data_IF_390770390383
#
_entry.id   IF_390770390383
#
_cell.length_a   1.000
_cell.length_b   1.000
_cell.length_c   1.000
_cell.angle_alpha   90.00
_cell.angle_beta   90.00
_cell.angle_gamma   90.00
#
_symmetry.space_group_name_H-M   'P 1'
#
loop_
_entity.id
_entity.type
_entity.pdbx_description
1 polymer ?
#
# COMPACT_ATOMS: atom_id res chain seq x y z
N UNK A 1 1.73 16.20 -13.05
CA UNK A 1 2.81 16.96 -13.24
C UNK A 1 2.07 18.19 -14.51
N UNK A 2 2.85 18.94 -14.26
CA UNK A 2 2.04 19.67 -15.28
C UNK A 2 2.12 19.46 -16.86
N UNK A 3 1.12 19.48 -17.69
CA UNK A 3 1.30 19.69 -18.78
C UNK A 3 1.54 20.47 -19.93
N UNK A 4 2.61 20.11 -21.01
CA UNK A 4 3.01 21.05 -21.62
C UNK A 4 2.78 21.67 -22.83
N UNK A 5 0.95 21.36 -22.57
CA UNK A 5 0.65 21.57 -23.82
C UNK A 5 -0.52 23.30 -23.58
N UNK A 6 -0.55 24.03 -24.43
CA UNK A 6 -0.97 25.42 -24.94
C UNK A 6 -1.96 25.61 -23.88
N UNK A 7 -2.60 24.48 -23.30
CA UNK A 7 -4.05 24.50 -23.07
C UNK A 7 -3.98 24.15 -21.07
N UNK A 8 -2.29 24.04 -20.73
CA UNK A 8 -1.75 23.93 -19.52
C UNK A 8 -2.65 23.02 -18.79
N UNK A 9 -2.84 21.67 -19.36
CA UNK A 9 -3.72 20.97 -18.38
C UNK A 9 -2.66 19.71 -18.06
N UNK A 10 -3.34 19.65 -16.69
CA UNK A 10 -2.94 18.73 -15.72
C UNK A 10 -2.67 17.47 -16.35
N UNK A 11 -1.41 16.92 -16.08
CA UNK A 11 -0.93 15.36 -16.47
C UNK A 11 -0.78 14.31 -15.24
N UNK A 12 -1.19 12.97 -15.85
CA UNK A 12 -0.58 12.11 -14.79
C UNK A 12 0.21 11.09 -15.72
N UNK A 13 2.01 10.87 -15.28
CA UNK A 13 2.82 10.09 -15.79
C UNK A 13 3.62 9.69 -14.94
N UNK A 14 4.59 8.67 -14.86
CA UNK A 14 5.88 8.07 -14.33
C UNK A 14 7.22 9.61 -14.68
N UNK A 15 7.03 10.91 -13.82
CA UNK A 15 8.12 11.12 -14.22
C UNK A 15 9.65 11.26 -14.16
N UNK A 16 10.18 11.77 -15.80
CA UNK A 16 11.47 11.59 -16.25
C UNK A 16 11.97 9.99 -16.48
N UNK A 17 10.81 9.42 -16.65
CA UNK A 17 10.66 8.20 -17.42
C UNK A 17 10.29 8.12 -18.60
N UNK A 18 10.02 6.94 -19.89
CA UNK A 18 9.80 7.05 -21.15
C UNK A 18 7.82 6.43 -21.08
N UNK A 19 7.64 6.89 -20.26
CA UNK A 19 6.51 6.67 -19.67
C UNK A 19 5.37 7.91 -20.88
N UNK A 20 4.02 7.11 -21.23
CA UNK A 20 3.21 7.93 -22.09
C UNK A 20 2.10 8.91 -21.13
N UNK A 21 2.07 9.69 -21.34
CA UNK A 21 1.02 10.91 -20.24
C UNK A 21 -0.35 10.70 -20.64
N UNK A 22 -1.26 10.54 -19.51
CA UNK A 22 -2.84 11.08 -19.24
C UNK A 22 -2.88 11.77 -18.92
N UNK A 23 -4.53 12.69 -19.03
CA UNK A 23 -4.98 13.82 -18.50
C UNK A 23 -5.15 13.46 -17.38
N UNK A 24 -4.75 14.23 -16.54
CA UNK A 24 -5.63 13.81 -15.17
C UNK A 24 -7.21 14.45 -14.71
N UNK A 25 -7.56 14.91 -15.87
CA UNK A 25 -9.41 15.17 -15.95
C UNK A 25 -9.60 14.11 -16.13
N UNK A 26 -8.99 13.43 -16.74
CA UNK A 26 -9.91 12.00 -17.88
C UNK A 26 -9.69 11.38 -16.34
N UNK A 27 -8.55 11.08 -15.81
CA UNK A 27 -8.44 9.88 -14.48
C UNK A 27 -9.53 10.34 -13.35
N UNK A 28 -9.94 11.40 -12.97
CA UNK A 28 -11.07 12.00 -12.33
C UNK A 28 -12.03 11.58 -12.63
N UNK A 29 -12.75 11.71 -14.17
CA UNK A 29 -14.06 10.86 -14.76
C UNK A 29 -14.26 9.43 -14.56
N UNK A 30 -12.80 8.76 -14.24
CA UNK A 30 -12.77 7.10 -14.51
C UNK A 30 -12.75 6.72 -13.07
N UNK A 31 -12.41 7.85 -12.28
CA UNK A 31 -12.67 7.43 -10.59
C UNK A 31 -14.08 7.43 -10.30
N UNK A 32 -14.43 8.60 -10.62
CA UNK A 32 -16.25 9.06 -10.19
C UNK A 32 -17.37 8.19 -10.95
N UNK A 33 -16.37 7.43 -11.83
CA UNK A 33 -17.47 6.57 -12.27
C UNK A 33 -17.28 5.22 -11.98
N UNK A 34 -15.92 4.98 -11.82
CA UNK A 34 -15.70 3.27 -11.22
C UNK A 34 -15.46 3.63 -9.55
N UNK A 35 -15.66 4.55 -8.50
CA UNK A 35 -15.40 4.05 -7.96
C UNK A 35 -15.90 3.25 -6.07
N UNK A 36 -17.84 3.60 -6.75
CA UNK A 36 -17.88 2.35 -5.61
C UNK A 36 -19.59 1.77 -6.44
N UNK A 37 -18.60 1.31 -7.60
CA UNK A 37 -19.81 -0.19 -8.14
C UNK A 37 -19.55 -1.17 -7.79
N UNK A 38 -18.55 -1.57 -6.88
CA UNK A 38 -18.22 -2.65 -6.21
C UNK A 38 -17.90 -2.70 -4.82
N UNK A 39 -17.65 -2.04 -4.63
CA UNK A 39 -17.93 -1.25 -2.62
C UNK A 39 -18.63 -0.13 -2.21
N UNK A 40 -18.75 0.40 -1.41
CA UNK A 40 -19.53 1.74 -0.30
C UNK A 40 -18.27 2.42 0.35
N UNK A 41 -17.19 1.86 0.64
CA UNK A 41 -16.23 2.32 1.46
C UNK A 41 -15.64 3.32 0.94
N UNK A 42 -14.96 4.30 1.54
CA UNK A 42 -14.49 5.08 0.97
C UNK A 42 -13.08 5.08 0.55
N UNK A 43 -12.74 6.21 -0.43
CA UNK A 43 -11.25 5.82 -1.27
C UNK A 43 -10.49 6.91 -1.06
N UNK A 44 -8.97 6.71 -0.70
CA UNK A 44 -7.98 7.66 -0.89
C UNK A 44 -7.15 8.18 -1.86
N UNK A 45 -7.49 8.98 -2.46
CA UNK A 45 -6.72 9.04 -3.69
C UNK A 45 -5.11 9.93 -3.37
N UNK A 46 -3.87 9.29 -3.57
CA UNK A 46 -2.94 9.89 -3.00
C UNK A 46 -1.88 10.05 -4.35
N UNK A 47 -2.13 11.55 -4.10
CA UNK A 47 -0.89 12.65 -4.89
C UNK A 47 0.06 12.81 -4.55
N UNK A 48 1.10 12.63 -5.70
CA UNK A 48 2.58 12.96 -5.90
C UNK A 48 2.61 13.85 -6.74
N UNK A 49 2.67 15.10 -6.13
CA UNK A 49 1.75 16.31 -7.10
C UNK A 49 3.62 17.03 -6.99
N UNK A 50 3.55 17.43 -8.64
CA UNK A 50 4.32 18.08 -9.08
C UNK A 50 4.34 19.34 -10.12
N UNK A 51 2.54 19.79 -9.99
CA UNK A 51 2.24 20.85 -10.82
C UNK A 51 2.51 22.47 -9.70
N UNK A 52 2.38 23.22 -11.16
CA UNK A 52 2.90 24.49 -10.65
C UNK A 52 1.67 24.98 -10.24
N UNK A 53 1.56 26.03 -9.25
CA UNK A 53 0.10 26.57 -8.60
C UNK A 53 -1.09 27.08 -9.20
N UNK A 54 -1.07 27.24 -10.56
CA UNK A 54 -2.13 27.40 -11.27
C UNK A 54 -2.56 26.27 -12.27
N UNK A 55 -1.21 24.81 -12.65
CA UNK A 55 -2.30 23.79 -12.57
C UNK A 55 -2.91 22.95 -11.59
N UNK A 56 -2.39 22.94 -10.01
CA UNK A 56 -2.70 22.67 -8.84
C UNK A 56 -4.25 23.42 -8.77
N UNK A 57 -4.56 24.21 -8.89
CA UNK A 57 -6.04 25.08 -8.80
C UNK A 57 -6.61 24.36 -9.92
N UNK A 58 -6.52 23.77 -10.88
CA UNK A 58 -7.21 23.12 -11.89
C UNK A 58 -7.45 21.74 -11.44
N UNK A 59 -6.44 20.66 -11.06
CA UNK A 59 -6.69 19.96 -9.99
C UNK A 59 -7.57 19.71 -9.41
N UNK A 60 -7.56 20.78 -8.45
CA UNK A 60 -8.68 20.98 -7.41
C UNK A 60 -10.21 21.10 -7.74
N UNK A 61 -10.11 22.21 -8.92
CA UNK A 61 -11.48 22.09 -9.60
C UNK A 61 -12.03 21.14 -10.59
N UNK A 62 -11.02 20.53 -11.20
CA UNK A 62 -11.59 19.05 -11.11
C UNK A 62 -12.26 18.57 -10.22
N UNK A 63 -11.32 17.70 -9.37
CA UNK A 63 -11.81 17.06 -8.21
C UNK A 63 -13.12 17.59 -7.35
N UNK A 64 -13.10 19.36 -7.45
CA UNK A 64 -14.60 19.29 -6.66
C UNK A 64 -15.91 19.34 -7.91
N UNK A 65 -15.49 19.80 -9.28
CA UNK A 65 -16.56 20.01 -10.35
C UNK A 65 -17.17 18.32 -10.59
N UNK A 66 -16.45 17.59 -10.88
CA UNK A 66 -16.17 16.23 -11.27
C UNK A 66 -16.84 15.33 -10.62
N UNK A 67 -16.10 15.28 -9.38
CA UNK A 67 -16.45 14.09 -7.61
C UNK A 67 -17.50 14.70 -7.19
N UNK A 68 -18.10 16.28 -7.12
CA UNK A 68 -18.93 16.79 -6.27
C UNK A 68 -18.96 16.39 -5.10
N UNK A 69 -20.37 15.88 -4.54
CA UNK A 69 -20.79 15.01 -3.40
C UNK A 69 -20.14 14.30 -2.56
N UNK A 70 -18.91 13.29 -3.92
CA UNK A 70 -18.23 12.30 -3.07
C UNK A 70 -17.23 13.12 -2.95
N UNK A 71 -16.83 13.98 -3.19
CA UNK A 71 -15.32 14.45 -2.43
C UNK A 71 -15.45 14.78 -0.68
N UNK A 72 -14.95 14.21 -0.08
CA UNK A 72 -14.66 14.87 1.15
C UNK A 72 -14.15 16.00 1.32
N UNK A 73 -14.19 17.23 0.89
CA UNK A 73 -13.80 18.47 1.08
C UNK A 73 -13.47 19.17 2.58
N UNK A 74 -14.06 18.62 3.34
CA UNK A 74 -14.30 19.07 4.81
C UNK A 74 -14.49 18.05 6.11
N UNK A 75 -13.94 17.99 7.32
CA UNK A 75 -14.09 17.33 8.15
C UNK A 75 -15.72 17.32 8.39
N UNK A 76 -16.01 16.21 8.50
CA UNK A 76 -17.29 15.93 9.60
C UNK A 76 -17.92 16.24 10.72
N UNK A 77 -19.00 16.79 10.85
CA UNK A 77 -18.88 16.87 12.45
C UNK A 77 -18.84 15.49 13.15
N UNK A 78 -18.32 15.75 14.68
CA UNK A 78 -18.20 14.98 15.22
C UNK A 78 -16.74 14.42 15.34
N UNK A 79 -15.81 14.66 14.45
CA UNK A 79 -14.56 14.37 14.09
C UNK A 79 -13.62 15.17 14.07
N UNK A 80 -13.80 16.55 14.02
CA UNK A 80 -12.65 17.69 13.88
C UNK A 80 -11.31 17.38 13.88
N UNK A 81 -10.36 17.93 13.30
CA UNK A 81 -9.07 17.87 13.00
C UNK A 81 -8.29 18.45 14.17
N UNK A 82 -8.71 17.88 15.46
CA UNK A 82 -8.20 18.29 16.77
C UNK A 82 -6.98 17.00 17.02
N UNK A 83 -6.10 17.24 17.95
CA UNK A 83 -5.11 16.46 18.43
C UNK A 83 -6.24 15.58 19.44
N UNK A 84 -5.72 14.24 19.51
CA UNK A 84 -6.50 13.13 20.23
C UNK A 84 -7.71 12.99 19.95
N UNK A 85 -8.14 13.42 18.70
CA UNK A 85 -9.43 12.98 17.87
C UNK A 85 -9.33 11.67 17.39
N UNK A 86 -9.81 10.73 16.93
CA UNK A 86 -9.35 9.44 16.46
C UNK A 86 -10.07 9.99 14.71
N UNK A 87 -9.95 8.99 13.62
CA UNK A 87 -10.04 8.96 12.82
C UNK A 87 -11.62 8.43 12.63
N UNK A 88 -12.88 8.96 11.70
CA UNK A 88 -13.56 8.34 11.26
C UNK A 88 -13.89 7.31 11.13
N UNK A 89 -14.69 6.27 10.95
CA UNK A 89 -15.00 4.45 10.55
C UNK A 89 -15.07 4.55 9.42
N UNK A 90 -14.80 3.93 8.58
CA UNK A 90 -15.03 3.35 6.97
C UNK A 90 -17.19 3.64 6.78
N UNK A 91 -17.53 3.29 8.01
CA UNK A 91 -18.93 3.22 7.89
C UNK A 91 -19.21 4.69 7.74
N UNK A 92 -19.15 5.99 8.26
CA UNK A 92 -18.95 7.23 8.37
C UNK A 92 -18.54 7.99 7.23
N UNK A 93 -17.76 7.37 6.51
CA UNK A 93 -17.27 8.09 5.36
C UNK A 93 -17.44 6.88 3.58
N UNK A 94 -18.85 6.22 4.11
CA UNK A 94 -19.52 5.68 2.74
C UNK A 94 -19.51 6.49 1.55
N UNK A 95 -19.18 5.91 0.80
CA UNK A 95 -19.49 6.73 -0.73
C UNK A 95 -18.15 8.05 -0.77
N UNK A 96 -17.30 8.37 0.31
CA UNK A 96 -16.13 9.50 0.12
C UNK A 96 -14.98 9.46 0.01
N UNK A 97 -14.57 10.17 -1.23
CA UNK A 97 -13.22 10.16 -1.84
C UNK A 97 -12.69 11.06 -1.01
N UNK A 98 -11.31 10.97 -0.51
CA UNK A 98 -10.50 11.23 0.09
C UNK A 98 -9.03 12.00 -0.29
N UNK A 99 -8.67 13.22 -0.17
CA UNK A 99 -7.23 13.58 -1.25
C UNK A 99 -6.35 13.95 0.03
N UNK A 100 -5.10 12.43 -0.13
CA UNK A 100 -3.99 13.12 0.39
C UNK A 100 -2.91 13.34 -0.35
N UNK A 101 -2.89 15.36 0.16
CA UNK A 101 -1.69 15.82 -0.63
C UNK A 101 -1.36 16.47 0.43
N UNK A 102 -0.05 17.40 -0.04
CA UNK A 102 0.37 18.06 1.02
C UNK A 102 -0.47 19.19 1.55
N UNK A 103 -0.27 19.95 2.95
CA UNK A 103 -1.09 20.20 3.22
C UNK A 103 -0.30 21.50 4.05
N UNK A 104 -0.87 22.83 3.61
CA UNK A 104 -0.31 24.36 4.16
C UNK A 104 -0.52 24.24 5.79
N UNK A 105 0.38 25.03 6.39
CA UNK A 105 -0.14 25.35 8.29
C UNK A 105 -1.12 26.12 8.06
N UNK A 106 -2.00 25.69 9.40
CA UNK A 106 -3.63 26.18 9.04
C UNK A 106 -3.76 27.76 9.47
N UNK A 107 -2.65 28.32 9.77
CA UNK A 107 -2.56 29.98 9.62
C UNK A 107 -2.75 30.15 8.21
N UNK A 108 -1.18 29.44 7.69
CA UNK A 108 -0.82 29.95 6.60
C UNK A 108 -2.24 29.71 5.42
N UNK A 109 -2.47 28.68 4.99
CA UNK A 109 -3.94 27.91 4.38
C UNK A 109 -4.96 29.26 4.62
N UNK A 110 -5.10 29.57 5.80
CA UNK A 110 -6.60 30.11 6.14
C UNK A 110 -6.32 32.17 5.41
N UNK A 111 -4.81 32.71 5.56
CA UNK A 111 -4.77 33.68 4.75
C UNK A 111 -4.48 33.37 3.19
N UNK A 112 -3.84 32.82 2.64
CA UNK A 112 -3.87 32.62 1.40
C UNK A 112 -4.83 31.91 0.61
N UNK A 113 -5.98 31.23 1.42
CA UNK A 113 -7.25 31.03 1.04
C UNK A 113 -8.25 32.48 0.92
N UNK A 114 -8.07 33.25 1.86
CA UNK A 114 -8.67 34.80 1.56
C UNK A 114 -8.20 35.36 0.85
N UNK A 115 -6.93 35.56 0.48
CA UNK A 115 -6.53 36.28 -0.42
C UNK A 115 -6.88 36.02 -1.33
N UNK A 116 -6.87 34.54 -2.24
CA UNK A 116 -7.48 34.51 -3.29
C UNK A 116 -8.61 34.36 -3.53
N UNK A 117 -9.52 33.94 -2.74
CA UNK A 117 -10.63 34.42 -2.79
C UNK A 117 -11.06 36.15 -3.01
N UNK A 118 -10.18 36.95 -2.62
CA UNK A 118 -10.27 38.35 -2.91
C UNK A 118 -9.91 38.65 -4.35
N UNK A 119 -8.83 37.81 -5.57
CA UNK A 119 -8.13 37.92 -6.50
C UNK A 119 -6.82 38.15 -6.22
N UNK A 120 -6.67 38.31 -4.53
CA UNK A 120 -4.91 38.74 -4.29
C UNK A 120 -4.10 38.09 -5.17
N UNK A 121 -3.77 36.70 -5.81
CA UNK A 121 -3.21 36.34 -6.50
C UNK A 121 -1.60 36.64 -5.84
N UNK A 122 -1.23 37.64 -6.94
CA UNK A 122 0.32 38.36 -6.59
C UNK A 122 1.02 38.37 -5.03
N UNK A 123 -0.04 38.53 -3.79
CA UNK A 123 0.27 38.67 -2.42
C UNK A 123 0.60 37.14 -2.20
N UNK A 124 -0.05 36.05 -2.85
CA UNK A 124 0.33 34.71 -2.21
C UNK A 124 1.62 34.27 -3.14
N UNK A 125 2.01 35.12 -3.95
CA UNK A 125 3.16 34.48 -4.61
C UNK A 125 4.34 35.22 -3.90
N UNK A 126 4.30 36.87 -3.30
CA UNK A 126 5.16 37.28 -2.58
C UNK A 126 5.14 36.57 -1.00
N UNK A 127 4.11 36.14 -0.50
CA UNK A 127 4.74 35.99 0.59
C UNK A 127 5.44 35.01 0.69
N UNK A 128 5.26 33.86 -0.72
CA UNK A 128 6.28 32.03 -1.05
C UNK A 128 7.20 32.48 -1.44
N UNK A 129 8.25 33.50 -2.04
CA UNK A 129 9.25 34.31 -1.93
C UNK A 129 10.17 34.09 -1.00
N UNK A 130 9.47 34.94 -0.01
CA UNK A 130 9.22 35.47 1.13
C UNK A 130 9.93 34.16 2.08
N UNK A 131 8.80 33.79 1.81
CA UNK A 131 9.57 31.57 3.25
C UNK A 131 10.60 30.89 2.63
N UNK A 132 10.59 31.59 0.75
CA UNK A 132 11.96 30.71 0.17
C UNK A 132 13.37 31.57 0.62
N UNK A 133 13.17 32.36 1.05
CA UNK A 133 14.51 32.76 1.28
C UNK A 133 15.18 32.78 2.60
N UNK A 134 13.95 32.68 3.95
CA UNK A 134 13.87 32.35 4.90
C UNK A 134 14.18 30.69 5.41
N UNK A 135 14.53 29.96 4.28
CA UNK A 135 14.32 28.54 4.52
C UNK A 135 15.72 28.21 3.86
N UNK A 136 16.55 27.86 5.23
CA UNK A 136 18.04 27.17 5.05
C UNK A 136 18.42 25.93 4.37
N UNK A 137 19.41 26.08 3.53
CA UNK A 137 19.74 25.20 2.20
C UNK A 137 20.12 24.06 2.51
N UNK A 138 20.05 23.25 3.99
CA UNK A 138 19.99 21.96 4.37
C UNK A 138 18.80 20.95 4.25
N UNK A 139 17.51 21.84 3.86
CA UNK A 139 16.33 20.89 3.76
C UNK A 139 15.96 20.26 2.44
N UNK A 140 17.34 19.78 1.50
CA UNK A 140 17.64 18.79 0.89
C UNK A 140 18.07 17.31 1.21
N UNK A 141 17.56 16.81 2.33
CA UNK A 141 17.98 15.82 2.57
C UNK A 141 16.70 14.70 2.57
N UNK A 142 16.26 14.02 1.52
CA UNK A 142 15.79 12.78 1.25
C UNK A 142 16.80 11.85 0.89
N UNK A 143 17.74 12.08 1.76
CA UNK A 143 18.60 10.69 2.11
C UNK A 143 17.73 9.43 3.09
N UNK A 144 17.89 8.38 2.71
CA UNK A 144 17.29 7.26 3.70
C UNK A 144 18.63 7.40 5.03
N UNK A 145 18.62 7.37 6.00
CA UNK A 145 18.91 7.01 6.96
C UNK A 145 19.58 5.49 6.98
N UNK A 146 21.17 5.62 6.78
CA UNK A 146 22.10 4.61 6.74
C UNK A 146 21.24 3.45 5.88
N UNK A 147 22.61 3.27 5.05
CA UNK A 147 22.92 1.67 4.46
C UNK A 147 22.58 0.66 5.54
N UNK A 148 22.26 -0.29 6.41
CA UNK A 148 22.26 -1.39 6.74
C UNK A 148 22.47 -2.30 6.01
N UNK A 149 24.05 -2.92 6.69
CA UNK A 149 24.79 -3.61 5.85
C UNK A 149 24.36 -5.09 5.42
N UNK A 150 23.89 -5.61 4.46
CA UNK A 150 23.23 -6.78 3.63
C UNK A 150 23.91 -7.62 4.78
N UNK A 151 22.83 -8.34 5.72
CA UNK A 151 23.10 -9.94 6.64
C UNK A 151 22.17 -10.87 5.40
N UNK A 152 22.68 -11.52 4.41
CA UNK A 152 22.38 -12.31 3.84
C UNK A 152 21.20 -13.16 4.79
N UNK A 153 20.04 -13.98 4.16
CA UNK A 153 18.96 -14.90 4.85
C UNK A 153 18.07 -14.42 4.14
N UNK A 154 17.84 -15.19 2.88
CA UNK A 154 16.45 -15.81 2.76
C UNK A 154 16.66 -16.17 0.97
N UNK A 155 16.67 -17.14 0.44
CA UNK A 155 17.27 -17.43 -1.00
C UNK A 155 16.16 -17.17 -1.90
N UNK A 156 16.72 -16.10 -2.81
CA UNK A 156 15.87 -16.20 -4.11
C UNK A 156 16.14 -17.25 -5.00
N UNK A 157 15.79 -18.03 -4.76
CA UNK A 157 14.78 -19.19 -6.41
C UNK A 157 15.24 -18.45 -7.44
N UNK A 158 15.96 -18.58 -8.16
CA UNK A 158 15.68 -18.08 -9.82
C UNK A 158 14.47 -19.06 -10.13
N UNK A 159 14.19 -17.84 -11.22
CA UNK A 159 12.43 -18.38 -12.31
C UNK A 159 13.34 -17.64 -13.45
N UNK A 160 14.12 -17.95 -14.38
CA UNK A 160 14.27 -17.69 -15.35
C UNK A 160 12.80 -18.10 -16.73
N UNK A 161 12.01 -17.16 -16.78
CA UNK A 161 11.28 -17.58 -18.03
C UNK A 161 11.03 -16.16 -18.66
N UNK A 162 11.05 -15.97 -19.78
CA UNK A 162 11.25 -15.15 -20.28
C UNK A 162 10.02 -14.86 -21.33
N UNK A 163 9.47 -13.62 -20.89
CA UNK A 163 9.16 -12.61 -22.65
C UNK A 163 9.15 -10.96 -22.37
N UNK A 164 9.92 -10.31 -22.28
CA UNK A 164 9.37 -9.01 -22.17
C UNK A 164 10.26 -7.94 -20.78
N UNK A 165 11.16 -8.73 -20.23
CA UNK A 165 11.63 -8.14 -18.63
C UNK A 165 13.03 -7.33 -19.17
N UNK A 166 13.32 -6.48 -18.21
CA UNK A 166 14.87 -5.87 -18.55
C UNK A 166 15.92 -6.31 -18.19
N UNK A 167 17.23 -6.81 -18.86
CA UNK A 167 17.92 -7.07 -18.24
C UNK A 167 18.63 -6.93 -17.09
N UNK A 168 19.39 -7.31 -16.12
CA UNK A 168 20.09 -7.33 -14.90
C UNK A 168 20.74 -5.51 -15.29
N UNK A 169 21.24 -5.51 -16.63
CA UNK A 169 22.31 -4.36 -16.72
C UNK A 169 21.76 -3.21 -17.22
N UNK A 170 20.55 -3.43 -17.84
CA UNK A 170 20.07 -2.52 -17.77
C UNK A 170 18.80 -1.66 -16.69
N UNK A 171 17.93 -2.47 -15.95
CA UNK A 171 18.13 -2.44 -14.64
C UNK A 171 18.72 -1.86 -14.19
N UNK A 172 20.01 -2.05 -13.55
CA UNK A 172 21.01 -1.22 -13.10
C UNK A 172 21.41 0.28 -13.77
N UNK A 173 21.27 0.40 -15.22
CA UNK A 173 21.45 1.75 -15.52
C UNK A 173 20.14 2.33 -15.36
N UNK A 174 19.11 2.07 -15.32
CA UNK A 174 17.86 2.84 -14.88
C UNK A 174 17.84 3.37 -13.86
N UNK A 175 18.33 2.71 -12.88
CA UNK A 175 18.56 3.06 -11.69
C UNK A 175 19.47 4.07 -11.22
N UNK A 176 20.64 3.70 -11.63
CA UNK A 176 21.58 5.42 -12.16
C UNK A 176 21.23 6.22 -12.18
N UNK A 177 20.43 6.52 -13.38
CA UNK A 177 20.00 7.61 -13.80
C UNK A 177 18.36 7.95 -12.75
N UNK A 178 17.37 7.05 -12.26
CA UNK A 178 16.37 7.49 -11.50
C UNK A 178 16.96 8.41 -10.66
N UNK A 179 16.90 9.32 -10.87
CA UNK A 179 16.73 10.75 -9.70
C UNK A 179 15.58 11.30 -9.34
N UNK A 180 14.84 10.56 -7.90
CA UNK A 180 13.23 10.82 -7.33
C UNK A 180 13.63 12.38 -7.18
N UNK A 181 13.08 12.87 -7.78
CA UNK A 181 12.22 14.37 -7.40
C UNK A 181 11.22 14.11 -6.31
N UNK A 182 11.10 14.89 -5.03
CA UNK A 182 9.79 14.93 -3.85
C UNK A 182 8.89 15.75 -4.71
N UNK A 183 8.20 15.46 -4.24
CA UNK A 183 6.27 16.37 -4.61
C UNK A 183 6.81 17.95 -4.37
N UNK A 184 6.09 18.31 -4.84
CA UNK A 184 6.47 20.28 -4.38
C UNK A 184 6.07 20.57 -2.91
N UNK A 185 6.79 21.33 -2.40
CA UNK A 185 6.33 21.96 -1.18
C UNK A 185 5.28 23.18 -1.21
N UNK A 186 5.65 23.38 -2.39
CA UNK A 186 4.94 25.49 -2.67
C UNK A 186 3.08 24.68 -3.09
N UNK A 187 2.13 24.23 -2.15
CA UNK A 187 0.63 24.02 -2.53
C UNK A 187 0.23 25.60 -2.65
N UNK A 188 -0.83 25.48 -3.98
CA UNK A 188 -2.11 25.83 -3.78
C UNK A 188 -3.07 25.73 -2.62
N UNK A 189 -3.50 26.98 -2.03
CA UNK A 189 -4.42 27.31 -1.04
C UNK A 189 -5.81 26.55 -0.82
N UNK A 190 -6.11 26.63 -2.24
CA UNK A 190 -7.78 25.70 -2.63
C UNK A 190 -7.72 24.41 -2.34
N UNK A 191 -6.19 23.63 -3.29
CA UNK A 191 -6.29 22.29 -3.28
C UNK A 191 -5.50 21.97 -1.46
N UNK A 192 -5.16 22.86 -0.67
CA UNK A 192 -4.55 22.45 0.28
C UNK A 192 -5.71 22.26 1.34
N UNK A 193 -6.95 23.19 1.22
CA UNK A 193 -8.33 23.74 2.07
C UNK A 193 -8.54 22.20 2.06
N UNK A 194 -8.70 21.15 0.94
CA UNK A 194 -9.67 20.08 0.50
C UNK A 194 -9.30 18.65 1.33
N UNK A 195 -7.56 18.72 1.79
CA UNK A 195 -7.09 17.61 2.61
C UNK A 195 -7.61 17.68 4.04
N UNK A 196 -7.92 16.78 4.67
CA UNK A 196 -8.66 16.67 6.09
C UNK A 196 -8.15 14.86 6.76
N UNK A 197 -8.21 13.78 6.94
CA UNK A 197 -8.37 12.99 7.52
C UNK A 197 -6.94 12.44 6.71
N UNK A 198 -6.25 12.49 5.87
CA UNK A 198 -5.51 11.75 5.10
C UNK A 198 -4.13 12.70 4.51
N UNK A 199 -3.71 13.67 5.71
CA UNK A 199 -2.96 15.12 5.50
C UNK A 199 -1.25 13.92 5.86
N UNK A 200 -0.48 14.11 4.75
CA UNK A 200 0.57 13.04 4.63
C UNK A 200 1.79 14.46 5.17
N UNK A 201 2.46 13.58 6.46
CA UNK A 201 3.70 14.49 7.13
C UNK A 201 4.71 13.93 6.82
N UNK A 202 6.01 14.93 6.93
CA UNK A 202 7.12 13.47 7.36
C UNK A 202 7.41 13.44 8.38
N UNK A 203 7.92 11.85 8.26
CA UNK A 203 8.15 11.20 9.53
C UNK A 203 9.30 11.10 10.35
N UNK A 204 8.91 11.65 11.38
CA UNK A 204 10.25 12.34 12.55
C UNK A 204 10.42 11.24 13.59
N UNK A 205 10.03 10.55 13.99
CA UNK A 205 10.15 9.45 14.55
C UNK A 205 8.49 9.08 15.23
N UNK A 206 8.77 7.74 15.56
CA UNK A 206 7.63 7.34 16.74
C UNK A 206 6.80 7.77 17.87
N UNK A 207 8.11 8.31 18.68
CA UNK A 207 7.90 9.36 19.78
C UNK A 207 7.23 10.52 19.68
N UNK A 208 7.83 11.20 18.39
CA UNK A 208 7.45 12.52 18.12
C UNK A 208 6.16 12.28 17.31
N UNK A 209 5.34 10.99 16.73
CA UNK A 209 4.57 11.65 16.20
C UNK A 209 3.28 10.79 17.54
N UNK A 210 3.94 10.12 18.50
CA UNK A 210 3.13 9.93 19.58
C UNK A 210 3.30 11.30 20.84
N UNK A 211 3.43 11.96 21.18
CA UNK A 211 4.14 13.02 21.47
C UNK A 211 2.95 13.78 21.19
N UNK A 212 2.60 14.37 19.46
CA UNK A 212 1.68 15.23 19.19
C UNK A 212 0.58 14.76 18.71
N UNK A 213 0.25 13.17 18.81
CA UNK A 213 -1.26 13.25 19.14
C UNK A 213 -2.24 13.52 18.10
N UNK A 214 -1.64 13.70 16.81
CA UNK A 214 -2.43 14.03 15.45
C UNK A 214 -2.84 12.88 15.05
N UNK A 215 -3.84 12.43 15.09
CA UNK A 215 -4.44 11.17 14.04
C UNK A 215 -4.58 11.20 12.56
N UNK A 216 -4.77 12.01 12.49
CA UNK A 216 -5.53 12.57 11.07
C UNK A 216 -3.95 12.88 9.94
N UNK A 217 -2.49 13.07 11.06
CA UNK A 217 -1.44 13.17 9.75
C UNK A 217 -1.27 11.69 9.55
N UNK A 218 -0.66 11.40 8.74
CA UNK A 218 -0.31 9.69 8.22
C UNK A 218 1.48 10.17 7.24
N UNK A 219 1.78 8.64 7.35
CA UNK A 219 3.18 9.12 6.90
C UNK A 219 3.71 7.67 5.52
N UNK A 220 4.29 8.58 4.61
CA UNK A 220 3.99 7.18 3.60
C UNK A 220 6.08 6.87 3.71
N UNK A 221 6.25 5.43 3.28
CA UNK A 221 7.29 4.75 3.47
C UNK A 221 7.63 4.30 2.40
N UNK A 222 8.92 4.24 1.69
CA UNK A 222 9.62 3.10 0.77
C UNK A 222 9.24 1.68 1.59
N UNK A 223 9.26 0.77 1.09
CA UNK A 223 9.90 -0.43 1.14
C UNK A 223 10.79 -0.77 2.23
N UNK A 224 12.43 -0.31 1.67
CA UNK A 224 13.39 -0.30 2.80
C UNK A 224 13.19 0.62 3.84
N UNK A 225 12.62 1.38 4.21
CA UNK A 225 12.72 2.68 5.01
C UNK A 225 11.82 1.63 6.10
N UNK A 226 10.70 1.26 5.57
CA UNK A 226 9.85 0.82 6.26
C UNK A 226 10.31 -0.79 6.72
N UNK A 227 10.78 -1.68 6.40
CA UNK A 227 12.13 -3.00 6.86
C UNK A 227 12.90 -2.30 7.88
N UNK A 228 12.92 -1.51 7.60
CA UNK A 228 14.15 -0.80 8.86
C UNK A 228 13.16 -0.26 9.74
N UNK A 229 12.34 0.50 10.16
CA UNK A 229 11.72 0.63 10.97
C UNK A 229 11.09 -0.70 11.72
N UNK A 230 10.80 -1.77 11.02
CA UNK A 230 10.18 -2.68 11.54
C UNK A 230 11.26 -3.88 12.41
N UNK A 231 12.48 -4.07 11.61
CA UNK A 231 13.74 -4.46 12.10
C UNK A 231 13.76 -3.52 14.10
N UNK A 232 13.74 -2.10 13.80
CA UNK A 232 14.77 -1.89 14.58
C UNK A 232 13.44 -1.48 15.90
N UNK A 233 12.13 -0.94 15.48
CA UNK A 233 11.00 -0.68 16.04
C UNK A 233 9.75 -0.95 15.68
N UNK A 234 10.21 -2.40 15.98
CA UNK A 234 8.64 -3.07 15.49
C UNK A 234 7.31 -3.00 16.54
N UNK A 235 7.51 -2.80 17.42
CA UNK A 235 6.53 -2.61 18.65
C UNK A 235 5.80 -1.22 18.47
N UNK A 236 6.29 -0.45 17.88
CA UNK A 236 6.59 0.90 18.10
C UNK A 236 5.70 1.52 16.91
N UNK A 237 5.93 0.56 15.99
CA UNK A 237 5.44 0.52 14.46
C UNK A 237 3.88 -0.23 14.65
N UNK A 238 3.82 -0.86 15.30
CA UNK A 238 2.12 -1.73 15.27
C UNK A 238 1.57 -0.37 16.18
N UNK A 239 2.10 -0.13 17.44
CA UNK A 239 1.33 1.34 18.35
C UNK A 239 1.15 2.58 17.25
N UNK A 240 2.13 3.18 16.30
CA UNK A 240 1.65 3.88 15.50
C UNK A 240 0.64 3.96 14.81
N UNK A 241 0.15 2.40 14.28
CA UNK A 241 -0.94 1.78 13.46
C UNK A 241 -2.14 2.33 13.93
N UNK A 242 -2.11 1.79 15.37
CA UNK A 242 -3.44 2.14 16.40
C UNK A 242 -4.53 3.28 15.99
N UNK A 243 -3.24 4.19 15.62
CA UNK A 243 -4.01 6.04 15.48
C UNK A 243 -3.80 6.62 14.47
N UNK A 244 -2.55 6.07 13.66
CA UNK A 244 -2.18 6.69 12.54
C UNK A 244 -1.91 5.83 11.25
N UNK A 245 -2.31 6.24 10.01
CA UNK A 245 -2.02 5.41 9.33
C UNK A 245 -0.65 5.35 8.25
N UNK A 246 -0.23 4.61 8.03
CA UNK A 246 0.84 4.29 7.20
C UNK A 246 0.40 3.40 5.26
N UNK A 247 1.37 4.38 4.73
CA UNK A 247 1.37 3.76 3.43
C UNK A 247 2.88 3.38 3.48
N UNK A 248 3.14 2.51 2.58
CA UNK A 248 4.19 1.30 2.23
C UNK A 248 4.10 1.63 0.45
N UNK A 249 4.97 1.87 -0.14
CA UNK A 249 5.12 1.56 -1.08
C UNK A 249 6.32 0.72 -2.18
N UNK A 250 6.41 0.74 -3.21
CA UNK A 250 7.65 -0.65 -3.75
C UNK A 250 9.16 0.47 -3.49
N UNK A 251 9.78 0.44 -3.84
CA UNK A 251 11.32 1.38 -4.09
C UNK A 251 11.12 1.68 -5.24
N UNK A 252 12.21 2.37 -5.67
CA UNK A 252 11.90 3.12 -7.23
C UNK A 252 13.30 1.80 -8.06
N UNK A 253 13.80 0.73 -7.10
CA UNK A 253 14.70 0.30 -7.68
C UNK A 253 14.03 -0.79 -8.69
N UNK A 254 12.69 -1.26 -8.04
CA UNK A 254 11.43 -2.29 -9.06
C UNK A 254 10.85 -1.59 -10.08
N UNK A 255 11.92 -1.53 -11.31
CA UNK A 255 10.97 -0.91 -12.92
C UNK A 255 10.76 -1.96 -13.35
N UNK A 256 10.75 -3.06 -13.32
CA UNK A 256 10.11 -4.30 -13.51
C UNK A 256 8.61 -4.26 -13.39
N UNK A 257 8.48 -3.21 -11.80
CA UNK A 257 7.00 -3.26 -11.56
C UNK A 257 6.67 -4.44 -10.17
N UNK A 258 7.88 -5.30 -10.43
CA UNK A 258 7.82 -6.21 -8.96
C UNK A 258 6.91 -5.79 -7.52
N UNK A 259 6.55 -6.98 -7.04
CA UNK A 259 5.90 -6.38 -5.90
C UNK A 259 6.74 -7.01 -4.59
N UNK A 260 6.78 -6.49 -3.59
CA UNK A 260 7.39 -6.51 -2.28
C UNK A 260 6.32 -7.72 -1.22
N UNK A 261 6.85 -8.37 -0.75
CA UNK A 261 5.57 -9.08 0.20
C UNK A 261 4.92 -8.22 0.99
N UNK A 262 3.53 -8.18 0.89
CA UNK A 262 2.67 -7.27 1.41
C UNK A 262 2.55 -7.58 3.29
N UNK A 263 2.34 -8.59 3.27
CA UNK A 263 2.14 -9.61 4.99
C UNK A 263 3.05 -9.00 5.70
N UNK A 264 4.80 -8.61 5.37
CA UNK A 264 5.59 -8.11 6.50
C UNK A 264 5.03 -6.96 7.20
N UNK A 265 4.42 -6.26 6.12
CA UNK A 265 4.15 -4.69 6.40
C UNK A 265 2.30 -5.13 6.93
N UNK A 266 1.34 -5.74 6.78
CA UNK A 266 0.42 -6.41 7.68
C UNK A 266 0.71 -6.44 8.88
N UNK A 267 1.42 -7.70 9.06
CA UNK A 267 1.91 -7.72 10.44
C UNK A 267 2.63 -6.42 11.56
N UNK A 268 2.86 -5.35 10.76
CA UNK A 268 3.10 -4.61 11.61
C UNK A 268 1.64 -3.09 11.68
N UNK A 269 0.66 -3.63 11.12
CA UNK A 269 -0.53 -2.78 11.37
C UNK A 269 -0.60 -1.92 10.15
N UNK A 270 0.32 -1.96 9.36
CA UNK A 270 0.13 -1.14 8.07
C UNK A 270 -0.73 -1.27 7.06
N UNK A 271 -1.80 -0.08 7.16
CA UNK A 271 -3.42 0.21 6.69
C UNK A 271 -3.06 -0.09 5.20
N UNK A 272 -2.45 0.52 4.48
CA UNK A 272 -2.17 1.22 2.73
C UNK A 272 -0.66 0.62 2.42
N UNK A 273 -0.84 -0.65 2.29
CA UNK A 273 0.54 -1.45 2.03
C UNK A 273 -0.14 -1.48 -0.42
N UNK A 274 0.50 -0.10 -0.38
CA UNK A 274 0.27 -0.63 -1.77
C UNK A 274 1.03 -1.11 -3.20
N UNK A 275 0.65 -1.84 -3.97
CA UNK A 275 1.01 -2.92 -4.75
C UNK A 275 1.02 -2.35 -6.39
N UNK A 276 1.69 -2.81 -7.00
CA UNK A 276 1.89 -3.01 -8.39
C UNK A 276 1.11 -3.57 -9.17
N UNK A 277 -0.39 -3.26 -9.24
CA UNK A 277 -1.74 -4.11 -9.94
C UNK A 277 -1.58 -4.63 -10.84
N UNK A 278 -0.53 -3.98 -12.02
CA UNK A 278 -0.37 -4.86 -13.48
C UNK A 278 0.51 -6.07 -13.19
N UNK A 279 1.09 -6.19 -12.05
CA UNK A 279 2.17 -7.47 -11.88
C UNK A 279 1.59 -8.71 -11.21
N UNK A 280 0.66 -9.92 -12.00
CA UNK A 280 -0.12 -10.47 -11.13
C UNK A 280 0.66 -11.70 -10.18
N UNK A 281 2.10 -10.98 -9.79
CA UNK A 281 2.84 -11.74 -9.12
C UNK A 281 2.65 -12.36 -7.85
N UNK A 282 3.17 -13.44 -6.89
CA UNK A 282 3.10 -13.90 -5.82
C UNK A 282 2.13 -12.90 -4.82
N UNK A 283 2.62 -11.77 -4.48
CA UNK A 283 2.42 -10.81 -3.66
C UNK A 283 0.83 -9.71 -4.33
N UNK A 284 0.54 -10.27 -5.28
CA UNK A 284 -0.86 -9.53 -5.79
C UNK A 284 -1.46 -10.56 -5.92
N UNK A 285 -1.44 -11.91 -6.12
CA UNK A 285 -2.21 -12.88 -5.75
C UNK A 285 -2.94 -12.99 -4.58
N UNK A 286 -1.48 -12.84 -3.68
CA UNK A 286 -1.82 -12.58 -1.60
C UNK A 286 -2.93 -11.72 -1.67
N UNK A 287 -2.22 -10.35 -2.23
CA UNK A 287 -3.81 -9.70 -1.85
C UNK A 287 -5.41 -9.42 -2.65
N UNK A 288 -5.07 -10.06 -3.44
CA UNK A 288 -6.15 -10.21 -4.30
C UNK A 288 -6.96 -11.22 -3.11
N UNK A 289 -6.78 -12.68 -3.34
CA UNK A 289 -7.35 -13.12 -2.32
C UNK A 289 -7.62 -12.97 -0.84
N UNK A 290 -6.42 -12.27 -0.06
CA UNK A 290 -7.20 -12.01 0.81
C UNK A 290 -7.95 -10.59 0.99
N UNK A 291 -8.66 -9.99 -0.11
CA UNK A 291 -8.99 -8.51 0.04
C UNK A 291 -10.42 -9.27 -0.45
N UNK A 292 -10.67 -10.35 -1.38
CA UNK A 292 -12.15 -10.93 -1.57
C UNK A 292 -12.69 -11.10 -0.44
N UNK A 293 -12.41 -11.54 1.00
CA UNK A 293 -12.93 -11.75 2.03
C UNK A 293 -13.93 -10.24 2.60
N UNK A 294 -14.86 -10.60 3.80
CA UNK A 294 -15.25 -9.13 4.31
C UNK A 294 -16.40 -8.22 2.50
N UNK A 295 -16.57 -9.26 2.07
CA UNK A 295 -17.35 -9.18 0.60
C UNK A 295 -17.27 -7.99 -0.44
N UNK A 296 -15.93 -8.58 -0.50
CA UNK A 296 -14.93 -7.88 -1.67
C UNK A 296 -14.92 -6.19 -1.48
N UNK A 297 -14.55 -5.80 -0.50
CA UNK A 297 -15.25 -4.91 -0.10
C UNK A 297 -14.09 -3.17 -0.06
N UNK A 298 -12.57 -3.89 0.04
CA UNK A 298 -11.78 -3.69 0.13
C UNK A 298 -11.07 -3.00 1.05
N UNK A 299 -11.73 -3.40 2.55
CA UNK A 299 -11.32 -3.09 3.94
C UNK A 299 -11.35 -4.32 4.55
N UNK A 300 -10.49 -4.92 5.20
CA UNK A 300 -10.38 -5.67 6.69
C UNK A 300 -10.05 -5.30 7.95
N UNK A 301 -10.78 -5.76 8.44
CA UNK A 301 -10.43 -5.40 10.25
C UNK A 301 -9.63 -5.99 11.14
N UNK A 302 -8.25 -5.07 10.84
CA UNK A 302 -7.51 -5.86 12.14
C UNK A 302 -7.73 -6.11 13.18
N UNK A 303 -6.92 -7.67 13.83
CA UNK A 303 -6.66 -7.99 15.19
C UNK A 303 -6.96 -7.46 16.30
N UNK A 304 -7.72 -7.77 17.08
CA UNK A 304 -8.06 -6.94 18.41
C UNK A 304 -6.42 -6.26 19.14
N UNK A 305 -5.69 -7.19 19.49
CA UNK A 305 -4.45 -6.46 19.71
C UNK A 305 -3.31 -5.75 19.00
N UNK A 306 -4.05 -5.79 17.70
CA UNK A 306 -3.83 -4.63 16.72
C UNK A 306 -3.77 -3.29 16.96
N UNK A 307 -5.60 -3.34 17.77
CA UNK A 307 -6.18 -2.14 17.72
C UNK A 307 -6.39 -1.40 18.94
N UNK A 308 -6.49 -2.22 20.13
CA UNK A 308 -6.26 -2.06 21.71
C UNK A 308 -5.11 -0.98 21.84
N UNK A 309 -5.34 -0.33 22.56
CA UNK A 309 -4.20 1.00 23.45
C UNK A 309 -3.49 -0.16 24.52
N UNK A 310 -4.62 -0.77 25.14
CA UNK A 310 -3.99 -1.26 26.58
C UNK A 310 -2.77 -2.72 26.15
N UNK A 311 -2.89 -3.20 24.79
CA UNK A 311 -2.18 -4.14 24.44
C UNK A 311 -0.95 -4.34 23.83
N UNK A 312 0.31 -4.95 24.07
CA UNK A 312 1.80 -4.81 23.02
C UNK A 312 1.59 -6.06 22.06
N UNK A 313 1.68 -6.05 20.97
CA UNK A 313 2.14 -6.72 20.12
C UNK A 313 3.51 -6.56 19.25
N UNK A 314 4.31 -7.81 19.75
CA UNK A 314 5.27 -8.07 18.78
C UNK A 314 5.43 -9.26 17.47
N UNK A 315 5.47 -8.67 16.17
CA UNK A 315 5.38 -9.52 15.39
C UNK A 315 6.29 -10.38 14.90
N UNK A 316 7.24 -10.49 15.58
CA UNK A 316 8.76 -11.43 15.70
C UNK A 316 8.89 -12.59 16.93
N UNK A 317 7.40 -12.61 18.04
CA UNK A 317 7.17 -13.34 19.06
C UNK A 317 7.01 -14.84 18.42
N UNK A 318 7.42 -15.73 18.66
CA UNK A 318 7.54 -16.93 18.83
C UNK A 318 6.65 -17.99 19.75
N UNK A 319 6.04 -16.88 20.96
CA UNK A 319 5.00 -17.09 21.76
C UNK A 319 3.85 -16.97 21.50
N UNK A 320 2.67 -17.53 21.95
CA UNK A 320 1.03 -17.15 21.59
C UNK A 320 0.85 -15.87 21.82
N UNK A 321 0.29 -15.06 21.09
CA UNK A 321 -0.22 -13.79 22.10
C UNK A 321 -0.86 -13.91 22.79
N UNK A 322 -0.73 -13.06 24.19
CA UNK A 322 -2.12 -13.00 25.28
C UNK A 322 -3.28 -12.92 24.64
N UNK A 323 -3.67 -13.86 25.15
CA UNK A 323 -5.79 -13.79 24.26
C UNK A 323 -6.06 -14.49 22.89
N UNK A 324 -5.17 -15.17 22.60
CA UNK A 324 -4.93 -15.57 20.74
C UNK A 324 -4.36 -17.22 21.41
N UNK A 325 -5.73 -17.78 21.06
CA UNK A 325 -5.34 -19.32 20.54
C UNK A 325 -4.83 -19.84 19.51
N UNK A 326 -3.37 -20.65 19.53
CA UNK A 326 -2.50 -21.02 18.19
C UNK A 326 -3.37 -22.22 17.81
N UNK A 327 -3.18 -22.15 16.49
CA UNK A 327 -3.88 -23.45 15.84
C UNK A 327 -3.25 -24.44 15.26
N UNK A 328 -3.36 -25.57 15.01
CA UNK A 328 -2.38 -26.85 14.33
C UNK A 328 -3.60 -26.78 12.93
N UNK A 329 -3.61 -26.68 11.91
CA UNK A 329 -3.83 -26.75 10.44
C UNK A 329 -3.18 -27.99 9.95
N UNK A 330 -4.51 -28.77 9.15
CA UNK A 330 -3.78 -30.00 8.47
C UNK A 330 -3.89 -29.91 7.03
N UNK A 331 -3.56 -29.99 5.66
CA UNK A 331 -4.07 -30.03 4.47
C UNK A 331 -3.66 -31.29 3.64
N UNK A 332 -4.67 -32.10 3.55
CA UNK A 332 -4.65 -33.22 3.05
C UNK A 332 -5.00 -32.95 1.47
N UNK A 333 -3.66 -33.10 0.29
CA UNK A 333 -4.32 -33.24 -1.01
C UNK A 333 -4.60 -33.86 -1.82
N UNK A 334 -5.50 -34.27 -2.12
CA UNK A 334 -6.42 -35.60 -2.00
C UNK A 334 -6.09 -36.02 -4.25
N UNK A 335 -7.18 -34.95 -4.59
CA UNK A 335 -6.92 -35.14 -6.52
C UNK A 335 -6.80 -33.72 -7.12
N UNK A 336 -6.84 -33.65 -8.20
CA UNK A 336 -7.14 -32.23 -9.12
C UNK A 336 -8.21 -32.78 -9.57
N UNK A 337 -8.90 -31.78 -10.45
CA UNK A 337 -10.37 -32.14 -11.75
C UNK A 337 -9.79 -31.06 -12.73
N UNK A 338 -9.63 -31.51 -14.16
CA UNK A 338 -9.86 -30.80 -15.24
C UNK A 338 -8.98 -29.50 -15.50
N UNK A 339 -7.55 -29.49 -14.53
CA UNK A 339 -6.30 -28.98 -14.65
C UNK A 339 -5.72 -28.14 -15.86
N UNK A 340 -5.73 -29.42 -16.76
CA UNK A 340 -5.29 -28.96 -18.31
C UNK A 340 -6.02 -29.49 -19.40
N UNK A 341 -6.34 -28.72 -20.50
CA UNK A 341 -7.09 -29.36 -21.57
C UNK A 341 -5.69 -30.52 -22.44
N UNK A 342 -4.29 -30.34 -21.50
CA UNK A 342 -3.49 -31.60 -21.82
C UNK A 342 -2.90 -32.60 -21.37
N UNK A 343 -2.10 -33.69 -21.61
CA UNK A 343 -1.35 -34.64 -20.63
C UNK A 343 -0.28 -33.78 -20.41
N UNK A 344 -0.44 -32.92 -19.26
CA UNK A 344 0.78 -33.08 -18.65
C UNK A 344 0.62 -33.19 -17.41
N UNK A 345 2.06 -33.28 -16.75
CA UNK A 345 2.27 -33.30 -15.13
C UNK A 345 2.03 -32.21 -14.44
N UNK A 346 1.46 -32.49 -13.15
CA UNK A 346 1.07 -31.73 -12.38
C UNK A 346 1.32 -31.89 -10.86
N UNK A 347 1.82 -31.02 -9.93
CA UNK A 347 1.87 -30.64 -8.59
C UNK A 347 1.26 -29.79 -7.88
N UNK A 348 1.15 -29.83 -6.71
CA UNK A 348 0.11 -29.09 -5.80
C UNK A 348 1.50 -28.43 -4.51
N UNK A 349 1.66 -26.83 -4.43
CA UNK A 349 2.59 -27.04 -3.11
C UNK A 349 1.00 -25.93 -1.96
N UNK A 350 1.29 -26.14 -1.39
CA UNK A 350 0.65 -25.51 -0.04
C UNK A 350 1.69 -24.64 1.15
N UNK A 351 1.63 -23.26 1.11
CA UNK A 351 2.45 -22.54 1.57
C UNK A 351 1.44 -21.85 2.56
N UNK A 352 1.80 -21.54 3.91
CA UNK A 352 1.26 -20.27 4.92
C UNK A 352 2.02 -19.20 4.87
N UNK A 353 1.06 -18.09 4.74
CA UNK A 353 1.94 -16.41 5.17
C UNK A 353 1.78 -16.13 6.07
N UNK A 354 2.03 -15.40 7.36
CA UNK A 354 1.64 -14.89 8.50
C UNK A 354 2.35 -14.29 9.03
N UNK A 355 2.99 -14.51 10.85
CA UNK A 355 3.44 -13.74 11.10
C UNK A 355 5.10 -14.14 10.70
N UNK A 356 6.43 -13.79 11.20
CA UNK A 356 7.21 -14.55 10.09
C UNK A 356 7.39 -16.05 10.83
N UNK A 357 7.38 -16.24 11.91
CA UNK A 357 7.00 -17.55 13.12
C UNK A 357 6.27 -18.57 12.22
N UNK A 358 5.24 -18.01 11.56
CA UNK A 358 3.97 -18.57 10.86
C UNK A 358 4.52 -19.38 9.72
N UNK A 359 5.00 -18.08 8.97
CA UNK A 359 4.94 -18.56 7.27
C UNK A 359 6.05 -19.46 6.92
N UNK A 360 5.44 -20.65 6.42
CA UNK A 360 5.66 -21.79 5.53
C UNK A 360 5.93 -21.88 4.15
N UNK A 361 6.95 -21.33 3.34
CA UNK A 361 6.87 -21.54 1.73
C UNK A 361 7.74 -22.75 1.26
N UNK A 362 7.31 -22.93 0.11
CA UNK A 362 8.09 -24.39 -0.87
C UNK A 362 8.64 -25.54 0.14
N UNK A 363 7.75 -25.61 1.47
CA UNK A 363 8.23 -27.12 2.22
C UNK A 363 7.33 -28.20 1.69
N UNK A 364 5.75 -27.60 1.85
CA UNK A 364 5.07 -28.86 1.30
C UNK A 364 4.90 -28.64 -0.19
N UNK A 365 4.63 -29.71 -0.76
CA UNK A 365 4.45 -30.34 -2.44
C UNK A 365 4.47 -31.65 -2.54
N UNK A 366 3.29 -32.26 -3.32
CA UNK A 366 3.17 -33.13 -3.68
C UNK A 366 3.81 -33.72 -4.64
N UNK A 367 4.06 -35.04 -4.69
CA UNK A 367 4.45 -36.03 -5.55
C UNK A 367 4.27 -35.51 -7.00
N UNK A 368 4.62 -34.89 -8.66
CA UNK A 368 4.51 -34.91 -9.43
C UNK A 368 3.22 -36.07 -9.98
N UNK A 369 2.08 -35.81 -10.71
CA UNK A 369 1.63 -36.65 -11.44
C UNK A 369 1.74 -36.73 -12.63
N UNK A 370 2.66 -37.68 -13.66
CA UNK A 370 2.64 -36.80 -14.97
C UNK A 370 1.92 -37.54 -15.77
N UNK A 371 1.62 -37.04 -16.82
CA UNK A 371 0.50 -37.09 -18.23
C UNK A 371 -0.89 -37.24 -17.60
N UNK A 372 -1.52 -36.21 -16.79
CA UNK A 372 -3.17 -36.51 -16.15
C UNK A 372 -2.98 -35.32 -15.84
N UNK A 373 -3.76 -34.39 -16.52
CA UNK A 373 -4.23 -33.34 -16.68
C UNK A 373 -5.61 -32.77 -16.21
N UNK A 374 -6.48 -34.44 -16.51
CA UNK A 374 -7.93 -34.23 -16.51
C UNK A 374 -8.57 -34.31 -15.10
N UNK A 375 -7.40 -35.42 -14.47
CA UNK A 375 -8.16 -36.29 -12.98
C UNK A 375 -6.70 -36.56 -12.09
N UNK A 376 -5.57 -35.84 -11.80
CA UNK A 376 -4.81 -36.59 -11.02
C UNK A 376 -4.68 -36.74 -9.70
N UNK A 377 -4.99 -37.91 -9.49
CA UNK A 377 -5.23 -38.24 -7.82
C UNK A 377 -3.50 -38.45 -7.02
N UNK A 378 -3.09 -37.34 -5.63
CA UNK A 378 -2.26 -37.09 -5.39
C UNK A 378 -1.75 -37.96 -4.26
N UNK A 379 -2.82 -38.49 -3.47
CA UNK A 379 -3.17 -38.92 -2.34
C UNK A 379 -2.00 -38.93 -1.58
N UNK A 380 -1.58 -37.87 -1.34
CA UNK A 380 -0.52 -37.48 -0.09
C UNK A 380 -1.12 -37.29 1.33
N UNK A 381 -0.18 -38.14 2.26
CA UNK A 381 -0.14 -37.51 3.77
C UNK A 381 -0.30 -36.23 3.82
N UNK A 382 -1.27 -36.01 4.83
CA UNK A 382 -1.55 -34.67 5.19
C UNK A 382 -0.12 -33.63 5.62
N UNK A 383 -0.30 -32.35 4.90
CA UNK A 383 0.84 -31.73 5.07
C UNK A 383 0.00 -30.55 6.60
N UNK A 384 1.00 -30.61 7.87
CA UNK A 384 0.97 -30.33 9.06
C UNK A 384 1.11 -28.92 9.30
N UNK A 385 0.56 -27.85 9.80
CA UNK A 385 1.09 -27.14 9.73
C UNK A 385 1.09 -26.62 11.40
N UNK A 386 2.22 -27.45 12.34
CA UNK A 386 2.07 -27.22 14.05
C UNK A 386 1.25 -27.07 14.59
N UNK A 387 1.73 -25.59 14.47
CA UNK A 387 1.78 -24.35 15.48
C UNK A 387 1.58 -23.63 14.61
N UNK A 388 0.31 -22.89 14.33
CA UNK A 388 0.16 -20.89 13.63
C UNK A 388 -0.14 -20.83 15.10
N UNK A 389 0.75 -19.81 15.47
CA UNK A 389 1.04 -19.14 16.55
C UNK A 389 -0.31 -17.46 16.64
N UNK A 390 -0.50 -16.88 15.05
CA UNK A 390 -1.51 -15.81 15.09
C UNK A 390 -2.34 -16.80 14.14
N UNK A 391 -3.66 -17.27 14.24
CA UNK A 391 -4.37 -17.67 12.69
C UNK A 391 -4.87 -16.46 11.97
N UNK A 392 -5.51 -15.45 13.18
CA UNK A 392 -6.46 -14.29 12.58
C UNK A 392 -5.51 -13.30 11.03
N UNK A 393 -3.70 -13.33 11.40
CA UNK A 393 -3.10 -12.74 10.46
C UNK A 393 -2.67 -14.14 9.15
N UNK A 394 -2.90 -14.96 9.53
CA UNK A 394 -2.30 -16.04 8.57
C UNK A 394 -3.72 -16.60 7.55
N UNK A 395 -2.96 -17.10 6.03
CA UNK A 395 -3.49 -17.35 4.73
C UNK A 395 -3.22 -18.38 4.41
N UNK A 396 -3.46 -19.52 4.28
CA UNK A 396 -3.06 -20.73 3.66
C UNK A 396 -3.15 -20.12 1.96
N UNK A 397 -2.41 -20.97 1.34
CA UNK A 397 -1.99 -20.65 -0.36
C UNK A 397 -2.01 -22.19 -1.14
N UNK A 398 -2.74 -22.46 -1.55
CA UNK A 398 -2.84 -23.91 -2.40
C UNK A 398 -2.64 -23.46 -4.21
N UNK A 399 -1.51 -23.58 -4.65
CA UNK A 399 -0.97 -23.70 -5.79
C UNK A 399 -0.74 -24.51 -6.58
N UNK A 400 -1.63 -24.46 -7.66
CA UNK A 400 -1.58 -26.32 -8.68
C UNK A 400 -0.58 -25.84 -10.12
N UNK A 401 0.86 -26.62 -10.02
CA UNK A 401 1.84 -26.11 -11.06
C UNK A 401 1.64 -27.74 -12.22
N UNK A 402 2.30 -27.00 -13.32
CA UNK A 402 2.53 -27.84 -14.34
C UNK A 402 3.84 -28.35 -13.82
N UNK A 403 4.55 -29.59 -13.92
CA UNK A 403 5.71 -30.02 -14.15
C UNK A 403 7.01 -29.19 -14.14
N UNK A 404 6.94 -28.26 -15.15
CA UNK A 404 7.94 -27.00 -15.73
C UNK A 404 7.94 -25.88 -14.89
N UNK A 405 7.05 -26.23 -13.64
CA UNK A 405 7.06 -24.96 -12.76
C UNK A 405 5.96 -23.56 -13.32
N UNK A 406 5.40 -24.01 -13.87
CA UNK A 406 4.19 -22.84 -15.02
C UNK A 406 2.86 -23.17 -13.86
N UNK A 407 2.75 -21.65 -13.05
CA UNK A 407 1.42 -22.03 -12.50
C UNK A 407 -0.14 -22.49 -13.43
N UNK A 408 -0.93 -22.94 -12.78
CA UNK A 408 -1.64 -23.38 -13.50
C UNK A 408 -2.95 -22.66 -12.83
N UNK A 409 -3.13 -22.47 -11.54
CA UNK A 409 -4.35 -21.86 -11.15
C UNK A 409 -3.92 -21.89 -8.68
N UNK A 410 -4.75 -20.96 -8.26
CA UNK A 410 -4.02 -21.22 -7.29
C UNK A 410 -5.73 -20.57 -6.45
N UNK A 411 -5.41 -20.86 -5.05
CA UNK A 411 -6.66 -20.28 -4.34
C UNK A 411 -5.68 -19.66 -2.85
N UNK A 412 -5.99 -18.97 -2.30
CA UNK A 412 -6.24 -18.03 -1.21
C UNK A 412 -7.12 -18.10 0.17
N UNK A 413 -6.59 -18.71 1.57
CA UNK A 413 -7.74 -18.67 2.51
C UNK A 413 -7.39 -18.33 3.45
N UNK A 414 -7.85 -17.29 4.31
CA UNK A 414 -7.37 -16.69 5.68
C UNK A 414 -8.42 -17.79 6.82
N UNK A 415 -6.93 -17.91 7.99
CA UNK A 415 -7.23 -19.26 8.81
C UNK A 415 -8.89 -18.90 9.33
N UNK A 416 -8.93 -17.42 9.76
CA UNK A 416 -10.44 -17.43 10.37
C UNK A 416 -11.67 -17.77 9.24
N UNK A 417 -11.54 -17.85 8.11
CA UNK A 417 -12.56 -18.33 7.14
C UNK A 417 -12.78 -19.44 7.06
N UNK A 418 -11.76 -20.60 7.11
CA UNK A 418 -11.54 -21.86 7.13
C UNK A 418 -12.65 -22.83 7.48
N UNK A 419 -13.47 -23.20 6.86
CA UNK A 419 -14.48 -24.02 7.24
C UNK A 419 -14.51 -25.19 7.77
N UNK A 420 -14.27 -25.68 9.33
CA UNK A 420 -14.18 -26.67 9.82
C UNK A 420 -14.43 -28.20 9.80
#
# INVERSE_FOLDING_TARGET
>A
WDGKDNDQEPIITHGKAMCTDILFRDVIYAIRDCAFVTSDYPIVMSFENHCSKYQQYKLAKYCEEILGDLLLSRSIEGSPLEPGVPLPSPNALKRKILIKNKRLKPEVEKRQLELFLKGQEQAILDENEEEKEDSDPTANINAPPGEVPEGDGLTNGKTDDGEGGLTAEEEAALQANYQYTGATTNIHPYLSAMVNYAQPVKFAGFDVAEAKDIYHNMSSFNESAALGYLKQSCIEFVNYNKRQMSRIYPKGGRVDSSNYMPQIFWNAGCQMVALNFQTPDLAMQLNQGKFEYNGNCGFLLKPDFMRRPDKTFDPFSESPVDGVIAATCSVQVISGQFLSDKKIGTYVEVDMYGLPTDTIRKEFRTRTVPNNGLNPVYNEEPFVFRKVVLPDLAVLRIGVYEETGKLIGQRILPLDGLQA
#
